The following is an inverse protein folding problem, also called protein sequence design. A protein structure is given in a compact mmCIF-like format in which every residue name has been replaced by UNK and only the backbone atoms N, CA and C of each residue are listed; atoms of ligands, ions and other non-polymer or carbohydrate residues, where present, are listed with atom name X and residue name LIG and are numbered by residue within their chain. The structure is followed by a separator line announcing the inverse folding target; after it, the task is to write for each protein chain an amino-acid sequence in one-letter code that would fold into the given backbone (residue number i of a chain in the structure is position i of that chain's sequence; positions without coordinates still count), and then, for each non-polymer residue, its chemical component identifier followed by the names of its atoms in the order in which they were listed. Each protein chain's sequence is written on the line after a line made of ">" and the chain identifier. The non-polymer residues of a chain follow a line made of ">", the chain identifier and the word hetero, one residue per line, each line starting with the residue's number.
data_IF_182943798758
#
_entry.id   IF_182943798758
#
_cell.length_a   1.000
_cell.length_b   1.000
_cell.length_c   1.000
_cell.angle_alpha   90.00
_cell.angle_beta   90.00
_cell.angle_gamma   90.00
#
_symmetry.space_group_name_H-M   'P 1'
#
loop_
_entity.id
_entity.type
_entity.pdbx_description
1 polymer ?
#
# COMPACT_ATOMS: atom_id res chain seq x y z
N UNK A 1 9.77 -19.44 10.74
CA UNK A 1 9.61 -17.86 11.27
C UNK A 1 8.38 -17.42 10.61
N UNK A 2 7.66 -16.83 10.93
CA UNK A 2 5.95 -16.57 10.71
C UNK A 2 6.30 -15.50 9.65
N UNK A 3 4.94 -15.34 8.83
CA UNK A 3 5.35 -14.06 7.89
C UNK A 3 5.57 -12.48 8.11
N UNK A 4 5.10 -12.03 9.16
CA UNK A 4 5.06 -10.96 9.65
C UNK A 4 6.30 -10.37 10.19
N UNK A 5 6.73 -11.52 11.06
CA UNK A 5 8.16 -11.06 11.47
C UNK A 5 9.17 -11.19 9.77
N UNK A 6 8.90 -11.96 9.21
CA UNK A 6 9.97 -11.63 7.91
C UNK A 6 9.82 -10.42 7.30
N UNK A 7 8.56 -9.57 7.32
CA UNK A 7 8.17 -8.61 6.91
C UNK A 7 8.68 -7.42 7.55
N UNK A 8 8.51 -7.63 8.68
CA UNK A 8 9.35 -6.85 9.67
C UNK A 8 10.69 -6.66 9.95
N UNK A 9 10.93 -7.87 9.77
CA UNK A 9 12.83 -8.35 9.61
C UNK A 9 13.37 -7.53 8.03
N UNK A 10 12.45 -7.61 7.09
CA UNK A 10 13.34 -7.27 5.78
C UNK A 10 12.75 -5.40 5.99
N UNK A 11 12.08 -5.22 6.31
CA UNK A 11 11.65 -3.42 6.73
C UNK A 11 12.88 -3.12 7.49
N UNK A 12 13.17 -3.62 8.79
CA UNK A 12 13.98 -3.16 9.67
C UNK A 12 15.31 -3.34 9.09
N UNK A 13 15.55 -4.07 8.17
CA UNK A 13 16.94 -4.39 7.29
C UNK A 13 17.09 -3.40 6.20
N UNK A 14 15.91 -3.24 5.58
CA UNK A 14 16.42 -2.05 4.72
C UNK A 14 16.38 -0.72 5.15
N UNK A 15 16.44 -0.78 6.62
CA UNK A 15 16.42 1.29 7.36
C UNK A 15 18.13 0.78 7.84
N UNK A 16 18.99 -0.57 7.97
CA UNK A 16 20.27 -0.46 8.60
C UNK A 16 20.20 -1.66 9.64
N UNK A 17 20.74 -1.30 10.38
CA UNK A 17 21.22 -2.42 11.33
C UNK A 17 20.07 -2.19 12.99
N UNK A 18 19.37 -3.86 12.98
CA UNK A 18 18.22 -4.53 13.85
C UNK A 18 18.72 -3.95 15.38
N UNK A 19 20.31 -3.64 15.63
CA UNK A 19 20.48 -3.06 16.92
C UNK A 19 20.09 -1.86 16.84
N UNK A 20 20.65 -0.99 15.79
CA UNK A 20 20.21 0.38 16.03
C UNK A 20 18.99 0.73 16.24
N UNK A 21 18.16 0.16 15.42
CA UNK A 21 16.61 0.13 14.98
C UNK A 21 16.04 -0.12 16.54
N UNK A 22 16.53 -1.26 17.19
CA UNK A 22 16.24 -1.26 18.70
C UNK A 22 16.29 -0.36 19.47
N UNK A 23 17.65 0.19 19.52
CA UNK A 23 17.90 1.42 20.79
C UNK A 23 16.81 2.48 19.84
N UNK A 24 16.91 3.18 18.90
CA UNK A 24 16.04 3.81 18.58
C UNK A 24 14.70 4.19 19.30
N UNK A 25 13.88 2.78 19.05
CA UNK A 25 12.63 2.69 19.62
C UNK A 25 12.24 2.49 21.40
N UNK A 26 13.49 2.38 21.80
CA UNK A 26 13.35 1.83 23.11
C UNK A 26 13.37 0.01 23.38
N UNK A 27 13.50 -0.33 22.86
CA UNK A 27 13.23 -2.03 22.46
C UNK A 27 15.06 -2.66 23.23
N UNK A 28 14.81 -3.62 24.04
CA UNK A 28 15.88 -4.53 24.20
C UNK A 28 16.20 -4.89 23.02
N UNK A 29 17.84 -5.11 22.31
CA UNK A 29 18.25 -5.79 20.73
C UNK A 29 18.04 -7.19 20.91
N UNK A 30 17.66 -8.00 22.12
CA UNK A 30 17.09 -8.89 22.94
C UNK A 30 15.76 -9.55 22.55
N UNK A 31 15.28 -7.99 22.99
CA UNK A 31 13.86 -8.26 22.74
C UNK A 31 13.12 -8.20 21.46
N UNK A 32 14.07 -7.16 20.18
CA UNK A 32 13.32 -7.72 19.03
C UNK A 32 14.02 -8.95 18.19
N UNK A 33 15.24 -8.98 18.65
CA UNK A 33 15.70 -10.73 17.88
C UNK A 33 14.48 -11.73 18.40
N UNK A 34 13.82 -11.60 19.82
CA UNK A 34 13.31 -12.41 19.88
C UNK A 34 11.89 -12.53 19.74
N UNK A 35 10.93 -11.06 19.10
CA UNK A 35 9.88 -11.15 18.84
C UNK A 35 10.34 -11.98 17.22
N UNK A 36 10.90 -11.45 16.25
CA UNK A 36 11.40 -11.88 14.88
C UNK A 36 11.59 -13.37 14.75
N UNK A 37 12.29 -13.93 16.03
CA UNK A 37 12.50 -15.33 15.82
C UNK A 37 11.03 -16.18 16.11
N UNK A 38 10.47 -16.17 17.31
CA UNK A 38 9.25 -16.79 17.67
C UNK A 38 8.07 -16.22 17.15
N UNK A 39 8.13 -15.47 16.60
CA UNK A 39 6.48 -14.81 16.04
C UNK A 39 6.28 -13.40 16.84
N UNK A 40 5.60 -12.24 15.80
CA UNK A 40 5.05 -11.26 16.39
C UNK A 40 3.63 -11.71 17.19
N UNK A 41 2.88 -12.96 16.82
CA UNK A 41 1.78 -13.01 17.34
C UNK A 41 1.76 -13.21 19.09
N UNK A 42 3.28 -13.50 19.18
CA UNK A 42 3.90 -13.83 20.73
C UNK A 42 4.74 -13.00 21.29
N UNK A 43 4.79 -12.00 20.70
CA UNK A 43 5.14 -10.10 21.08
C UNK A 43 3.97 -9.58 22.21
N UNK A 44 4.07 -8.78 23.28
CA UNK A 44 2.95 -7.89 23.52
C UNK A 44 2.99 -6.96 22.38
N UNK A 45 1.58 -6.37 22.49
CA UNK A 45 0.83 -5.33 21.76
C UNK A 45 2.15 -3.97 21.65
N UNK A 46 2.65 -3.82 22.75
CA UNK A 46 3.34 -2.73 22.83
C UNK A 46 4.18 -2.53 22.37
N UNK A 47 4.90 -3.83 22.39
CA UNK A 47 6.17 -4.08 21.22
C UNK A 47 5.67 -3.59 19.84
N UNK A 48 4.84 -4.75 19.34
CA UNK A 48 4.17 -4.93 17.88
C UNK A 48 4.16 -3.16 17.58
N UNK A 49 3.23 -2.44 17.83
CA UNK A 49 2.68 -0.68 18.22
C UNK A 49 4.07 -0.04 17.87
N UNK A 50 5.21 -0.27 18.48
CA UNK A 50 6.47 1.01 18.22
C UNK A 50 6.93 0.12 17.64
N UNK A 51 7.46 -1.10 16.99
CA UNK A 51 7.82 -1.19 15.96
C UNK A 51 7.26 -0.82 14.50
N UNK A 52 6.13 -1.21 14.12
CA UNK A 52 4.54 -0.64 13.35
C UNK A 52 5.16 0.98 13.27
N UNK A 53 4.90 1.25 14.12
CA UNK A 53 5.30 3.32 14.24
C UNK A 53 6.43 3.86 13.71
N UNK A 54 7.84 3.14 14.23
CA UNK A 54 8.74 3.37 14.21
C UNK A 54 8.92 3.22 12.10
N UNK A 55 8.41 2.20 11.46
CA UNK A 55 8.65 1.40 10.34
C UNK A 55 7.81 2.71 9.57
N UNK A 56 6.53 3.33 10.41
CA UNK A 56 5.56 4.06 9.45
C UNK A 56 4.62 3.23 8.91
N UNK A 57 3.93 2.21 9.63
CA UNK A 57 3.03 1.19 8.73
C UNK A 57 2.08 0.83 9.90
N UNK A 58 1.03 0.70 9.95
CA UNK A 58 -0.17 -0.02 10.89
C UNK A 58 0.15 -1.38 11.37
N UNK A 59 -0.62 -2.00 11.92
CA UNK A 59 -0.63 -3.55 12.04
C UNK A 59 -1.89 -4.17 10.94
N UNK A 60 -2.84 -3.33 10.32
CA UNK A 60 -2.95 -3.97 9.14
C UNK A 60 -2.18 -4.13 7.66
N UNK A 61 -1.25 -3.01 7.80
CA UNK A 61 -0.80 -3.15 6.71
C UNK A 61 0.29 -4.23 6.58
N UNK A 62 0.80 -4.48 8.26
CA UNK A 62 1.75 -5.80 8.40
C UNK A 62 0.55 -6.48 7.97
N UNK A 63 -0.48 -6.96 8.43
CA UNK A 63 -1.32 -8.21 8.26
C UNK A 63 -1.46 -8.37 6.74
N UNK A 64 -1.78 -7.03 5.89
CA UNK A 64 -1.67 -7.35 4.13
C UNK A 64 -0.67 -7.23 3.58
N UNK A 65 0.65 -7.20 3.87
CA UNK A 65 2.16 -7.51 3.37
C UNK A 65 2.29 -8.96 4.05
N UNK A 66 1.70 -9.40 5.10
CA UNK A 66 1.92 -10.80 5.55
C UNK A 66 1.28 -11.91 4.59
N UNK A 67 0.07 -11.62 4.51
CA UNK A 67 -0.48 -12.47 3.47
C UNK A 67 -0.33 -12.67 2.37
N UNK A 68 0.04 -11.68 1.72
CA UNK A 68 0.51 -11.51 0.54
C UNK A 68 -0.40 -10.74 -0.75
N UNK A 69 -1.35 -9.85 0.10
CA UNK A 69 -1.70 -9.14 -0.84
C UNK A 69 -1.45 -7.84 -1.20
N UNK A 70 -0.61 -7.83 -1.86
CA UNK A 70 0.13 -6.82 -2.95
C UNK A 70 -0.91 -6.00 -3.52
N UNK A 71 -1.32 -4.81 -2.46
CA UNK A 71 -2.18 -3.77 -2.35
C UNK A 71 -1.08 -3.05 -2.27
N UNK A 72 -0.52 -2.51 -3.20
CA UNK A 72 0.44 -1.26 -3.62
C UNK A 72 -0.01 -0.03 -2.98
N UNK A 73 0.39 0.38 -1.79
CA UNK A 73 -0.52 1.82 -1.11
C UNK A 73 0.47 2.13 -0.45
N UNK A 74 1.37 2.65 -0.47
CA UNK A 74 2.40 3.64 0.03
C UNK A 74 1.92 5.10 -0.86
N UNK A 75 0.53 5.07 -1.26
CA UNK A 75 -0.09 6.56 -1.53
C UNK A 75 -1.36 6.56 -0.12
N UNK A 76 -1.02 7.84 0.72
CA UNK A 76 -1.89 8.18 1.36
C UNK A 76 -2.89 9.01 0.28
N UNK A 77 -3.84 7.99 -0.35
CA UNK A 77 -5.02 8.37 -0.91
C UNK A 77 -6.16 7.57 -1.15
N UNK A 78 -7.63 7.53 -0.22
CA UNK A 78 -8.42 7.64 -0.22
C UNK A 78 -8.57 6.26 -1.30
N UNK A 79 -8.86 4.87 -0.75
CA UNK A 79 -9.28 3.33 -1.77
C UNK A 79 -10.89 3.44 -2.16
N UNK A 80 -11.30 4.59 -2.45
CA UNK A 80 -12.16 4.63 -3.33
C UNK A 80 -12.15 4.19 -4.53
N UNK A 81 -12.82 3.53 -5.32
CA UNK A 81 -11.94 2.80 -6.87
C UNK A 81 -12.76 4.47 -7.64
N UNK A 82 -11.71 4.89 -7.92
CA UNK A 82 -12.38 6.29 -8.67
C UNK A 82 -13.40 5.34 -10.07
N UNK A 83 -14.43 6.53 -9.86
CA UNK A 83 -15.78 5.90 -10.95
C UNK A 83 -15.17 6.15 -12.24
N UNK A 84 -15.85 5.29 -13.35
CA UNK A 84 -15.60 5.51 -14.44
C UNK A 84 -15.37 7.08 -15.08
N UNK A 85 -16.42 7.92 -14.53
CA UNK A 85 -16.21 9.77 -15.13
C UNK A 85 -14.95 10.31 -14.63
N UNK A 86 -14.18 10.14 -13.03
CA UNK A 86 -13.05 10.40 -12.75
C UNK A 86 -11.82 10.49 -13.36
N UNK A 87 -12.22 8.71 -13.94
CA UNK A 87 -10.83 8.14 -14.87
C UNK A 87 -10.55 9.01 -15.93
N UNK A 88 -12.22 9.35 -16.78
CA UNK A 88 -12.39 9.73 -18.23
C UNK A 88 -12.29 11.47 -18.13
N UNK A 89 -12.34 12.55 -16.86
CA UNK A 89 -12.14 13.40 -16.47
C UNK A 89 -10.50 13.65 -16.51
N UNK A 90 -9.59 12.99 -15.65
CA UNK A 90 -8.60 12.99 -15.48
C UNK A 90 -7.57 12.72 -16.79
N UNK A 91 -8.16 11.60 -17.61
CA UNK A 91 -7.29 11.38 -19.01
C UNK A 91 -7.68 12.65 -19.72
N UNK A 92 -8.73 13.43 -19.93
CA UNK A 92 -9.27 14.89 -20.74
C UNK A 92 -8.26 15.88 -20.10
N UNK A 93 -8.11 16.20 -19.24
CA UNK A 93 -6.86 17.02 -18.46
C UNK A 93 -5.52 16.93 -19.14
N UNK A 94 -5.21 15.75 -18.87
CA UNK A 94 -3.39 15.41 -19.66
C UNK A 94 -3.79 15.84 -21.15
N UNK A 95 -4.62 15.49 -21.79
CA UNK A 95 -4.51 16.35 -23.04
C UNK A 95 -5.13 17.73 -23.07
N UNK A 96 -5.56 18.33 -22.48
CA UNK A 96 -5.44 19.81 -21.95
C UNK A 96 -6.55 20.71 -22.29
N UNK A 97 -7.72 19.32 -22.13
CA UNK A 97 -9.08 19.81 -21.58
C UNK A 97 -9.23 20.15 -19.91
N UNK A 98 -9.85 21.59 -20.19
CA UNK A 98 -9.95 21.93 -18.67
C UNK A 98 -11.36 22.11 -17.60
N UNK A 99 -11.33 21.42 -17.04
CA UNK A 99 -13.01 21.38 -16.56
C UNK A 99 -13.41 19.90 -16.55
N UNK A 100 -14.63 19.94 -16.08
CA UNK A 100 -15.27 18.13 -16.04
C UNK A 100 -16.03 18.12 -17.19
N UNK A 101 -16.06 17.10 -17.81
CA UNK A 101 -16.44 16.66 -18.84
C UNK A 101 -18.29 16.32 -18.28
N UNK A 102 -19.03 17.13 -19.49
CA UNK A 102 -20.42 16.84 -19.69
C UNK A 102 -20.72 15.47 -20.17
N UNK A 103 -22.08 15.41 -19.54
CA UNK A 103 -22.40 13.85 -19.87
C UNK A 103 -22.51 13.21 -20.97
N UNK A 104 -22.89 14.71 -22.21
CA UNK A 104 -22.60 14.18 -23.24
C UNK A 104 -21.21 13.98 -23.96
N UNK A 105 -20.42 14.64 -23.89
CA UNK A 105 -18.91 14.23 -23.71
C UNK A 105 -18.87 13.09 -23.07
N UNK A 106 -18.52 12.15 -21.94
CA UNK A 106 -18.82 11.05 -21.36
C UNK A 106 -18.89 9.91 -22.39
N UNK A 107 -20.48 10.19 -22.59
CA UNK A 107 -21.21 9.59 -23.52
C UNK A 107 -20.68 8.97 -24.75
N UNK A 108 -20.01 9.97 -25.56
CA UNK A 108 -19.33 10.38 -26.69
C UNK A 108 -17.87 9.44 -26.59
N UNK A 109 -17.44 9.82 -25.76
CA UNK A 109 -15.96 9.41 -25.36
C UNK A 109 -16.36 7.65 -25.15
N UNK A 110 -17.35 7.00 -24.34
CA UNK A 110 -17.81 5.94 -23.66
C UNK A 110 -17.72 5.05 -25.40
N UNK A 111 -18.53 5.64 -25.81
CA UNK A 111 -18.98 4.58 -27.26
C UNK A 111 -17.70 5.13 -28.36
N UNK A 112 -16.63 5.65 -28.45
CA UNK A 112 -16.12 5.64 -29.66
C UNK A 112 -14.64 4.63 -28.54
N UNK A 113 -14.60 4.54 -27.49
CA UNK A 113 -13.81 3.45 -26.59
C UNK A 113 -14.41 2.20 -26.64
N UNK A 114 -15.67 2.18 -26.87
CA UNK A 114 -16.47 0.93 -27.30
C UNK A 114 -15.84 0.39 -28.33
N UNK A 115 -16.17 1.21 -29.58
CA UNK A 115 -16.11 1.10 -31.07
C UNK A 115 -14.77 0.67 -30.94
N UNK A 116 -13.52 1.37 -30.75
CA UNK A 116 -12.24 0.92 -30.79
C UNK A 116 -11.33 -0.59 -30.13
N UNK A 117 -12.10 -1.31 -29.03
CA UNK A 117 -12.50 -2.25 -28.67
C UNK A 117 -12.74 -3.18 -29.85
N UNK A 118 -14.57 -2.88 -30.17
CA UNK A 118 -15.18 -3.68 -30.97
C UNK A 118 -14.29 -4.40 -32.21
N UNK A 119 -13.07 -3.09 -32.78
CA UNK A 119 -12.62 -3.15 -34.27
C UNK A 119 -11.27 -3.83 -34.32
N UNK A 120 -10.61 -3.72 -32.91
CA UNK A 120 -9.38 -4.70 -32.33
C UNK A 120 -9.64 -6.17 -32.18
N UNK A 121 -11.24 -6.98 -32.51
CA UNK A 121 -11.34 -7.88 -32.17
C UNK A 121 -11.41 -8.71 -33.41
N UNK A 122 -11.04 -8.04 -34.36
CA UNK A 122 -11.71 -7.99 -36.01
C UNK A 122 -10.17 -8.44 -36.82
#
# INVERSE_FOLDING_TARGET
>A
MDRKAKVLAELIDSRGSRRAFAEEIGLPPTTLQSMLTRGVGRASIDNVIKVCRALGITVEDLENMAHGENETTAVKQDNEKLSEEEILTLAAHQVGHDGPLTEKELEQIKLAVKIALAKDNK
#
